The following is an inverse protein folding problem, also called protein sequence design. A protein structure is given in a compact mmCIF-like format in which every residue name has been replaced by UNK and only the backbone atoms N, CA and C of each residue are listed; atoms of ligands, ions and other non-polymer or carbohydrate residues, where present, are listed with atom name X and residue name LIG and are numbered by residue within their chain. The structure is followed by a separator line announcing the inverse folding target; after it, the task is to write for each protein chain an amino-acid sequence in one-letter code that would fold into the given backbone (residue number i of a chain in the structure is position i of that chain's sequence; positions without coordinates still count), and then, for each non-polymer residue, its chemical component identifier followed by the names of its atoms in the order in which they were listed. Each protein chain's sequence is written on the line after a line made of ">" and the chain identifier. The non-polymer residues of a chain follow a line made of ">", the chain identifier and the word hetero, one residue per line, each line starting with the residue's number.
data_IF_532241927561
#
_entry.id   IF_532241927561
#
_cell.length_a   1.000
_cell.length_b   1.000
_cell.length_c   1.000
_cell.angle_alpha   90.00
_cell.angle_beta   90.00
_cell.angle_gamma   90.00
#
_symmetry.space_group_name_H-M   'P 1'
#
loop_
_entity.id
_entity.type
_entity.pdbx_description
1 polymer ?
#
# COMPACT_ATOMS: atom_id res chain seq x y z
N UNK A 1 -18.75 -44.49 -25.84
CA UNK A 1 -17.73 -44.46 -25.45
C UNK A 1 -16.86 -43.82 -26.09
N UNK A 2 -16.13 -42.40 -26.52
CA UNK A 2 -15.13 -42.51 -27.55
C UNK A 2 -13.78 -41.99 -25.73
N UNK A 3 -12.98 -42.40 -26.56
CA UNK A 3 -11.77 -42.38 -25.66
C UNK A 3 -11.47 -40.69 -26.19
N UNK A 4 -10.93 -40.06 -25.28
CA UNK A 4 -10.13 -38.58 -26.03
C UNK A 4 -9.09 -38.79 -25.64
N UNK A 5 -8.25 -38.75 -26.65
CA UNK A 5 -6.70 -38.36 -26.82
C UNK A 5 -6.35 -37.47 -26.36
N UNK A 6 -5.41 -37.26 -25.36
CA UNK A 6 -4.63 -35.92 -24.46
C UNK A 6 -3.60 -35.71 -25.82
N UNK A 7 -3.06 -35.84 -26.97
CA UNK A 7 -2.63 -35.45 -27.37
C UNK A 7 -2.63 -33.83 -27.72
N UNK A 8 -2.82 -32.79 -26.33
CA UNK A 8 -2.61 -31.49 -26.72
C UNK A 8 -1.76 -31.18 -25.65
N UNK A 9 -0.29 -31.35 -25.97
CA UNK A 9 0.53 -30.84 -25.44
C UNK A 9 0.02 -29.15 -24.62
N UNK A 10 -0.37 -28.63 -23.92
CA UNK A 10 0.32 -27.09 -23.60
C UNK A 10 1.12 -27.42 -23.09
N UNK A 11 2.08 -26.61 -23.96
CA UNK A 11 3.04 -25.96 -23.91
C UNK A 11 3.55 -25.12 -22.84
N UNK A 12 4.05 -26.10 -21.31
CA UNK A 12 4.70 -25.44 -19.96
C UNK A 12 5.56 -24.32 -20.13
N UNK A 13 5.93 -23.96 -20.93
CA UNK A 13 6.82 -23.11 -21.52
C UNK A 13 6.41 -21.33 -21.18
N UNK A 14 5.47 -21.50 -21.82
CA UNK A 14 4.46 -19.76 -21.72
C UNK A 14 4.30 -19.53 -20.73
N UNK A 15 3.74 -20.24 -19.68
CA UNK A 15 3.49 -20.19 -18.10
C UNK A 15 4.71 -20.10 -17.50
N UNK A 16 5.58 -19.72 -17.26
CA UNK A 16 6.41 -19.66 -16.63
C UNK A 16 6.96 -18.05 -16.64
N UNK A 17 6.26 -17.50 -17.74
CA UNK A 17 7.36 -16.43 -18.21
C UNK A 17 6.67 -15.12 -16.93
N UNK A 18 7.84 -15.01 -16.19
CA UNK A 18 7.05 -13.98 -14.89
C UNK A 18 6.80 -12.59 -14.94
N UNK A 19 6.97 -11.78 -16.40
CA UNK A 19 6.44 -10.80 -16.93
C UNK A 19 5.11 -10.57 -17.15
N UNK A 20 4.46 -11.65 -17.10
CA UNK A 20 2.81 -11.53 -17.21
C UNK A 20 2.34 -11.29 -15.75
N UNK A 21 2.87 -11.91 -15.25
CA UNK A 21 2.06 -11.70 -13.67
C UNK A 21 2.57 -9.99 -13.32
N UNK A 22 3.04 -9.16 -13.43
CA UNK A 22 3.25 -8.01 -13.38
C UNK A 22 2.60 -6.78 -13.92
N UNK A 23 1.95 -7.29 -14.82
CA UNK A 23 1.13 -6.56 -15.87
C UNK A 23 -0.43 -6.02 -15.95
N UNK A 24 -1.22 -7.39 -14.99
CA UNK A 24 -2.72 -7.50 -14.88
C UNK A 24 -2.77 -6.18 -13.83
N UNK A 25 -3.54 -6.25 -13.27
CA UNK A 25 -4.83 -6.05 -12.11
C UNK A 25 -5.03 -6.86 -11.90
N UNK A 26 -4.52 -7.43 -10.69
CA UNK A 26 -4.93 -8.87 -10.12
C UNK A 26 -6.04 -8.81 -8.87
N UNK A 27 -7.11 -7.11 -8.89
CA UNK A 27 -8.01 -7.23 -7.81
C UNK A 27 -9.28 -7.43 -8.77
N UNK A 28 -9.35 -7.32 -10.28
CA UNK A 28 -11.07 -7.73 -10.62
C UNK A 28 -10.55 -8.05 -12.01
N UNK A 29 -11.30 -9.04 -12.30
CA UNK A 29 -11.23 -9.60 -13.63
C UNK A 29 -10.67 -11.25 -13.59
N UNK A 30 -11.37 -12.07 -13.52
CA UNK A 30 -10.98 -13.70 -14.33
C UNK A 30 -10.32 -14.35 -13.31
N UNK A 31 -10.59 -14.45 -11.87
CA UNK A 31 -9.92 -15.43 -10.99
C UNK A 31 -10.15 -17.01 -11.08
N UNK A 32 -11.07 -17.48 -11.98
CA UNK A 32 -11.18 -18.59 -12.40
C UNK A 32 -10.03 -19.21 -13.25
N UNK A 33 -9.42 -18.29 -13.85
CA UNK A 33 -8.37 -18.65 -15.05
C UNK A 33 -6.83 -18.72 -14.30
N UNK A 34 -6.86 -18.45 -13.34
CA UNK A 34 -5.85 -17.80 -12.01
C UNK A 34 -5.83 -19.01 -11.27
N UNK A 35 -7.05 -19.09 -10.31
CA UNK A 35 -7.01 -20.12 -9.30
C UNK A 35 -6.87 -21.46 -10.41
N UNK A 36 -7.26 -21.86 -11.15
CA UNK A 36 -6.63 -23.38 -11.67
C UNK A 36 -5.21 -23.10 -11.89
N UNK A 37 -4.27 -22.02 -12.84
CA UNK A 37 -3.14 -22.29 -12.99
C UNK A 37 -2.13 -21.88 -11.56
N UNK A 38 -2.63 -21.35 -10.83
CA UNK A 38 -2.03 -21.16 -8.86
C UNK A 38 -1.96 -22.26 -8.19
N UNK A 39 -2.87 -22.79 -8.13
CA UNK A 39 -3.29 -24.45 -7.85
C UNK A 39 -2.13 -25.19 -8.22
N UNK A 40 -1.68 -25.33 -9.15
CA UNK A 40 -0.97 -26.47 -10.04
C UNK A 40 0.52 -26.19 -9.78
N UNK A 41 0.76 -24.76 -9.92
CA UNK A 41 1.99 -24.00 -10.36
C UNK A 41 2.43 -23.46 -8.50
N UNK A 42 1.90 -22.92 -7.81
CA UNK A 42 2.51 -21.84 -7.05
C UNK A 42 2.46 -22.71 -5.56
N UNK A 43 1.68 -24.10 -5.60
CA UNK A 43 1.98 -25.06 -4.42
C UNK A 43 2.89 -26.06 -4.40
N UNK A 44 3.35 -26.49 -5.42
CA UNK A 44 4.55 -27.12 -5.24
C UNK A 44 5.79 -26.77 -4.75
N UNK A 45 6.58 -27.99 -3.78
CA UNK A 45 7.69 -27.42 -2.90
C UNK A 45 8.92 -26.84 -3.25
N UNK A 46 9.08 -26.68 -4.93
CA UNK A 46 9.72 -25.80 -6.00
C UNK A 46 9.89 -24.35 -5.99
N UNK A 47 8.47 -23.95 -4.90
CA UNK A 47 8.36 -22.33 -4.96
C UNK A 47 8.38 -21.86 -3.99
N UNK A 48 8.61 -22.66 -2.58
CA UNK A 48 8.84 -22.50 -1.29
C UNK A 48 10.51 -22.98 -0.83
N UNK A 49 11.15 -24.11 -1.69
CA UNK A 49 12.46 -24.67 -1.24
C UNK A 49 13.54 -23.77 -2.05
N UNK A 50 13.58 -23.23 -3.34
CA UNK A 50 14.23 -22.55 -3.93
C UNK A 50 14.47 -21.48 -3.64
N UNK A 51 15.66 -20.57 -3.33
CA UNK A 51 15.92 -19.04 -3.64
C UNK A 51 15.84 -18.39 -4.97
N UNK A 52 15.40 -18.90 -5.90
CA UNK A 52 15.35 -18.22 -7.19
C UNK A 52 13.91 -17.81 -7.29
N UNK A 53 13.28 -18.30 -6.65
CA UNK A 53 11.96 -18.33 -6.26
C UNK A 53 11.39 -17.26 -5.09
N UNK A 54 12.30 -17.33 -4.45
CA UNK A 54 11.98 -15.78 -3.01
C UNK A 54 11.38 -14.78 -3.19
N UNK A 55 11.67 -14.29 -3.85
CA UNK A 55 10.68 -12.41 -4.69
C UNK A 55 9.35 -13.15 -5.26
N UNK A 56 8.93 -14.61 -5.97
CA UNK A 56 7.80 -14.41 -5.64
C UNK A 56 7.18 -15.07 -5.17
N UNK A 57 7.23 -15.70 -4.26
CA UNK A 57 6.76 -16.63 -3.06
C UNK A 57 6.73 -15.37 -2.00
N UNK A 58 7.29 -14.29 -1.44
CA UNK A 58 7.21 -13.19 -1.13
C UNK A 58 6.33 -12.59 -1.57
N UNK A 59 6.16 -12.32 -2.82
CA UNK A 59 5.09 -11.52 -3.91
C UNK A 59 3.68 -12.00 -4.15
N UNK A 60 3.73 -13.33 -3.70
CA UNK A 60 2.68 -14.20 -4.03
C UNK A 60 1.89 -14.24 -2.80
N UNK A 61 2.49 -14.35 -1.86
CA UNK A 61 2.24 -14.66 0.40
C UNK A 61 1.65 -12.61 0.47
N UNK A 62 2.75 -12.34 0.21
CA UNK A 62 2.15 -10.82 0.08
C UNK A 62 0.60 -10.49 0.22
N UNK A 63 0.30 -11.42 -1.37
CA UNK A 63 -0.82 -10.23 -2.15
C UNK A 63 -2.03 -11.28 -1.44
N UNK A 64 -1.36 -12.83 -0.83
CA UNK A 64 -2.85 -13.39 -0.52
C UNK A 64 -2.75 -12.85 0.94
N UNK A 65 -1.84 -12.46 1.82
CA UNK A 65 -2.11 -11.59 3.06
C UNK A 65 -2.72 -10.09 2.78
N UNK A 66 -3.16 -9.84 1.79
CA UNK A 66 -3.24 -8.37 1.47
C UNK A 66 -1.85 -7.46 1.68
N UNK A 67 -1.10 -7.65 2.24
CA UNK A 67 0.63 -7.19 2.23
C UNK A 67 1.24 -6.71 1.02
N UNK A 68 0.92 -6.38 -0.26
CA UNK A 68 1.35 -6.62 -1.52
C UNK A 68 2.92 -5.52 -1.02
N UNK A 69 4.08 -6.43 -1.81
CA UNK A 69 5.46 -5.50 -1.97
C UNK A 69 5.13 -3.90 -2.17
N UNK A 70 5.86 -3.31 -2.21
CA UNK A 70 5.96 -2.15 -2.32
C UNK A 70 5.78 -1.99 -4.08
N UNK A 71 4.88 -1.02 -4.73
CA UNK A 71 4.41 -0.82 -5.51
C UNK A 71 5.54 -0.23 -6.51
N UNK A 72 6.50 0.40 -5.98
CA UNK A 72 7.40 1.13 -7.17
C UNK A 72 8.02 0.41 -7.45
N UNK A 73 9.04 -0.55 -6.11
CA UNK A 73 9.65 -1.56 -6.41
C UNK A 73 8.65 -3.01 -7.48
N UNK A 74 7.47 -3.18 -7.12
CA UNK A 74 7.32 -3.91 -8.56
C UNK A 74 6.91 -3.29 -9.74
N UNK A 75 7.03 -1.85 -9.84
CA UNK A 75 7.06 -1.48 -11.52
C UNK A 75 8.43 -1.51 -11.52
N UNK A 76 9.62 -1.21 -10.98
CA UNK A 76 10.83 -0.86 -11.53
C UNK A 76 11.07 -2.37 -11.93
N UNK A 77 10.81 -3.57 -11.10
CA UNK A 77 11.27 -4.49 -11.93
C UNK A 77 10.12 -5.13 -13.00
N UNK A 78 9.11 -4.84 -13.05
CA UNK A 78 8.52 -4.94 -14.32
C UNK A 78 8.98 -4.36 -15.61
N UNK A 79 9.93 -2.77 -15.58
CA UNK A 79 10.77 -1.98 -16.27
C UNK A 79 11.94 -2.06 -16.75
N UNK A 80 12.37 -2.33 -15.19
CA UNK A 80 13.98 -1.89 -15.77
C UNK A 80 14.56 -3.49 -16.24
N UNK A 81 14.04 -4.87 -16.05
CA UNK A 81 13.84 -6.22 -16.57
C UNK A 81 13.93 -5.92 -18.14
N UNK A 82 14.51 -6.25 -19.11
CA UNK A 82 14.24 -6.03 -20.26
C UNK A 82 14.25 -7.46 -20.71
N UNK A 83 12.90 -7.45 -21.60
CA UNK A 83 12.04 -8.55 -22.19
C UNK A 83 13.10 -9.98 -22.16
N UNK A 84 14.50 -9.80 -22.83
CA UNK A 84 14.84 -11.14 -23.12
C UNK A 84 15.75 -11.31 -21.94
N UNK A 85 15.58 -10.79 -20.71
CA UNK A 85 15.85 -11.67 -19.93
C UNK A 85 14.75 -12.45 -18.75
N UNK A 86 13.40 -11.94 -19.17
CA UNK A 86 12.26 -12.38 -18.67
C UNK A 86 12.32 -13.41 -19.50
N UNK A 87 12.44 -13.91 -21.10
CA UNK A 87 12.44 -14.88 -21.91
C UNK A 87 13.47 -15.73 -21.62
N UNK A 88 14.71 -15.64 -20.95
CA UNK A 88 15.62 -16.68 -20.76
C UNK A 88 15.73 -17.12 -19.07
N UNK A 89 14.71 -16.98 -18.82
CA UNK A 89 14.46 -17.56 -17.69
C UNK A 89 14.98 -17.55 -15.95
N UNK A 90 13.90 -18.63 -15.11
CA UNK A 90 14.35 -18.07 -13.60
C UNK A 90 16.10 -17.63 -13.21
N UNK A 91 16.91 -18.48 -13.97
CA UNK A 91 18.05 -18.36 -13.71
C UNK A 91 18.62 -16.87 -13.90
N UNK A 92 18.01 -16.04 -15.11
CA UNK A 92 18.72 -14.68 -15.31
C UNK A 92 17.77 -13.96 -15.00
N UNK A 93 16.46 -14.30 -14.30
CA UNK A 93 15.74 -13.24 -13.95
C UNK A 93 16.08 -12.73 -12.16
N UNK A 94 16.23 -14.14 -11.41
CA UNK A 94 16.75 -13.99 -10.25
C UNK A 94 17.45 -13.03 -9.44
N UNK A 95 19.04 -12.84 -10.40
CA UNK A 95 20.18 -12.15 -10.07
C UNK A 95 19.58 -10.31 -10.41
N UNK A 96 18.70 -10.80 -11.27
CA UNK A 96 18.31 -8.91 -11.49
C UNK A 96 17.81 -8.64 -10.53
N UNK A 97 16.59 -9.38 -10.42
CA UNK A 97 15.63 -9.15 -9.02
C UNK A 97 16.63 -8.63 -8.07
N UNK A 98 17.18 -9.37 -7.55
CA UNK A 98 18.08 -9.12 -6.22
C UNK A 98 19.37 -7.94 -6.87
N UNK A 99 19.55 -7.56 -7.89
CA UNK A 99 19.81 -6.93 -8.17
C UNK A 99 19.30 -5.23 -7.37
N UNK A 100 17.94 -5.06 -8.51
CA UNK A 100 17.08 -4.26 -7.84
C UNK A 100 16.43 -3.94 -6.32
N UNK A 101 16.35 -5.13 -6.09
CA UNK A 101 15.91 -5.25 -4.36
C UNK A 101 17.02 -4.49 -3.81
N UNK A 102 18.42 -4.79 -4.00
CA UNK A 102 19.39 -3.66 -3.36
C UNK A 102 19.36 -2.80 -3.68
N UNK A 103 19.37 -2.60 -4.74
CA UNK A 103 18.88 -0.67 -4.94
C UNK A 103 18.23 -0.34 -4.57
N UNK A 104 17.08 -0.50 -4.38
CA UNK A 104 15.86 -0.03 -3.76
C UNK A 104 16.10 0.10 -2.34
N UNK A 105 16.33 -0.47 -1.79
CA UNK A 105 16.92 -0.59 -0.23
C UNK A 105 17.86 0.61 0.02
N UNK A 106 18.63 0.40 -0.55
CA UNK A 106 19.87 1.33 -0.63
C UNK A 106 19.47 2.35 -0.78
N UNK A 107 18.56 2.67 -1.85
CA UNK A 107 17.91 4.10 -2.59
C UNK A 107 16.55 4.51 -1.27
N UNK A 108 16.51 3.85 -0.85
CA UNK A 108 15.13 4.06 0.40
C UNK A 108 16.20 4.10 1.59
N UNK A 109 17.23 4.25 1.99
CA UNK A 109 18.15 4.40 3.17
C UNK A 109 18.68 5.74 2.67
N UNK A 110 19.15 5.77 1.02
CA UNK A 110 19.66 7.24 0.72
C UNK A 110 18.07 8.24 0.31
N UNK A 111 17.98 9.02 2.08
CA UNK A 111 17.44 10.01 2.08
C UNK A 111 15.78 10.11 1.61
N UNK A 112 14.50 9.98 2.08
CA UNK A 112 14.02 11.17 2.23
C UNK A 112 14.94 12.49 3.00
N UNK A 113 14.28 13.59 2.12
CA UNK A 113 15.15 14.64 2.27
C UNK A 113 14.78 14.80 4.00
N UNK A 114 15.41 15.32 4.76
CA UNK A 114 15.45 15.96 5.83
C UNK A 114 14.83 17.09 6.02
N UNK A 115 14.00 17.17 6.82
CA UNK A 115 12.71 18.57 7.01
C UNK A 115 12.76 19.18 8.36
N UNK A 116 13.99 19.88 8.51
CA UNK A 116 14.24 20.70 9.50
C UNK A 116 13.07 21.36 10.36
N UNK A 117 12.50 21.65 9.16
CA UNK A 117 11.05 22.75 9.96
C UNK A 117 10.23 22.31 10.24
N UNK A 118 10.20 20.57 10.82
CA UNK A 118 9.27 20.17 11.08
C UNK A 118 9.93 19.46 11.98
N UNK A 119 10.72 19.75 12.68
CA UNK A 119 11.73 18.86 13.75
C UNK A 119 11.39 19.24 14.89
N UNK A 120 11.12 18.18 15.98
CA UNK A 120 10.38 19.07 17.30
C UNK A 120 11.97 19.26 18.24
N UNK A 121 11.61 20.44 18.60
CA UNK A 121 12.87 21.04 19.75
C UNK A 121 13.50 19.60 20.80
N UNK A 122 12.58 18.82 20.78
CA UNK A 122 12.91 17.61 22.07
C UNK A 122 12.25 16.50 21.88
N UNK A 123 12.97 15.07 21.63
CA UNK A 123 12.50 13.84 21.92
C UNK A 123 12.88 13.89 23.04
N UNK A 124 13.07 13.64 24.43
CA UNK A 124 13.62 13.24 25.32
C UNK A 124 12.87 12.16 26.19
N UNK A 125 11.14 12.89 26.14
CA UNK A 125 10.27 12.20 26.47
C UNK A 125 9.78 10.60 26.09
N UNK A 126 10.04 10.87 24.94
CA UNK A 126 9.77 9.52 24.46
C UNK A 126 10.69 8.47 24.97
N UNK A 127 11.50 8.90 25.60
CA UNK A 127 13.00 7.62 25.83
C UNK A 127 12.28 7.37 27.84
N UNK A 128 11.21 7.81 27.86
CA UNK A 128 10.51 8.19 29.40
C UNK A 128 9.92 6.79 29.35
N UNK A 129 9.22 6.55 28.33
CA UNK A 129 8.30 5.69 28.06
C UNK A 129 8.18 4.57 26.64
N UNK A 130 9.85 4.08 26.25
CA UNK A 130 10.07 3.63 25.34
C UNK A 130 9.45 2.08 24.41
N UNK A 131 8.55 1.15 25.69
CA UNK A 131 7.68 0.61 24.76
C UNK A 131 6.28 1.12 24.87
N UNK A 132 5.94 1.90 25.75
CA UNK A 132 4.80 2.56 25.36
C UNK A 132 4.66 2.98 23.53
N UNK A 133 5.71 4.12 23.79
CA UNK A 133 5.92 4.69 22.32
C UNK A 133 5.82 3.60 21.21
N UNK A 134 6.74 2.64 21.35
CA UNK A 134 6.97 1.93 20.13
C UNK A 134 6.01 1.33 20.29
N UNK A 135 5.56 0.30 20.88
CA UNK A 135 4.01 -0.40 21.25
C UNK A 135 2.72 0.69 20.12
N UNK A 136 2.65 1.65 20.06
CA UNK A 136 1.75 2.54 19.79
C UNK A 136 1.72 3.39 18.33
N UNK A 137 3.09 3.12 18.18
CA UNK A 137 3.53 3.21 17.00
C UNK A 137 3.51 2.49 16.01
N UNK A 138 3.82 1.02 16.48
CA UNK A 138 3.45 0.02 15.61
C UNK A 138 1.82 -0.45 15.13
N UNK A 139 1.49 -0.22 16.37
CA UNK A 139 -0.27 -0.65 16.15
C UNK A 139 -0.90 0.75 15.22
N UNK A 140 -0.64 1.96 14.93
CA UNK A 140 -0.99 2.96 14.55
C UNK A 140 -0.20 2.57 12.85
N UNK A 141 0.76 2.47 12.87
CA UNK A 141 1.49 1.49 11.53
C UNK A 141 0.59 0.79 10.90
N UNK A 142 0.29 -0.10 11.93
CA UNK A 142 -0.07 -1.48 11.08
C UNK A 142 -2.04 -0.73 10.94
N UNK A 143 -2.61 -0.24 11.40
CA UNK A 143 -3.69 0.12 10.77
C UNK A 143 -3.89 1.08 9.93
N UNK A 144 -3.01 1.62 9.83
CA UNK A 144 -2.43 2.52 8.02
C UNK A 144 -2.73 1.68 7.11
N UNK A 145 -1.48 0.68 7.28
CA UNK A 145 -1.40 -0.71 6.52
C UNK A 145 -2.62 -1.48 5.88
N UNK A 146 -3.26 -2.26 7.03
CA UNK A 146 -4.65 -2.54 6.87
C UNK A 146 -5.69 -2.29 6.77
N UNK A 147 -5.78 -0.77 7.16
CA UNK A 147 -6.97 0.22 5.73
C UNK A 147 -6.74 -0.09 4.22
N UNK A 148 -5.06 0.53 4.33
CA UNK A 148 -4.87 0.46 2.44
C UNK A 148 -5.11 -1.00 2.04
N UNK A 149 -5.01 -1.75 2.99
CA UNK A 149 -5.14 -2.86 2.09
C UNK A 149 -6.52 -3.37 1.89
N UNK A 150 -7.60 -3.45 2.79
CA UNK A 150 -8.85 -3.15 2.95
C UNK A 150 -9.36 -1.96 1.16
N UNK A 151 -8.99 -1.20 1.54
CA UNK A 151 -9.07 0.01 0.41
C UNK A 151 -8.90 -0.58 -0.89
N UNK A 152 -7.77 -1.18 -1.00
CA UNK A 152 -7.10 -1.97 -2.48
C UNK A 152 -8.13 -2.94 -2.92
N UNK A 153 -8.67 -3.57 -1.56
CA UNK A 153 -9.76 -5.28 -1.74
C UNK A 153 -10.75 -4.96 -2.03
N UNK A 154 -11.59 -3.54 -1.82
CA UNK A 154 -12.35 -2.92 -2.28
C UNK A 154 -12.58 -1.93 -3.32
N UNK A 155 -11.62 -1.12 -3.72
CA UNK A 155 -11.53 -0.34 -4.91
C UNK A 155 -11.08 -0.74 -5.84
N UNK A 156 -9.98 -2.44 -6.24
CA UNK A 156 -9.38 -2.66 -7.45
C UNK A 156 -8.36 -2.34 -8.04
N UNK A 157 -8.02 -1.14 -6.98
CA UNK A 157 -6.82 -0.09 -7.42
C UNK A 157 -5.53 -0.97 -6.78
N UNK A 158 -4.78 -1.37 -7.85
CA UNK A 158 -3.10 -1.64 -7.76
C UNK A 158 -1.97 0.22 -7.18
N UNK A 159 -2.60 1.05 -7.43
CA UNK A 159 -1.81 2.16 -6.92
C UNK A 159 -2.85 3.02 -6.36
N UNK A 160 -2.02 3.79 -4.96
CA UNK A 160 -2.81 4.74 -4.15
C UNK A 160 -2.58 5.81 -4.80
N UNK A 161 -3.88 6.15 -4.82
CA UNK A 161 -4.03 7.49 -5.20
C UNK A 161 -3.28 8.89 -4.74
N UNK A 162 -2.64 9.83 -6.24
CA UNK A 162 -1.79 10.37 -5.09
C UNK A 162 -2.01 11.24 -3.86
N UNK A 163 -3.38 11.83 -3.74
CA UNK A 163 -3.70 12.18 -2.56
C UNK A 163 -3.59 11.60 -1.42
N UNK A 164 -3.19 10.52 -1.37
CA UNK A 164 -3.33 9.35 -0.13
C UNK A 164 -2.08 8.75 -0.17
N UNK A 165 -1.28 8.96 -0.50
CA UNK A 165 0.06 8.57 -0.83
C UNK A 165 0.91 8.98 0.35
N UNK A 166 0.67 10.25 0.84
CA UNK A 166 1.58 10.36 2.49
C UNK A 166 0.61 9.79 3.30
N UNK A 167 -0.30 9.24 3.72
CA UNK A 167 -0.90 8.90 4.62
C UNK A 167 -0.32 7.46 4.43
N UNK A 168 0.05 6.75 3.41
CA UNK A 168 0.64 5.06 3.02
C UNK A 168 1.83 5.39 3.62
N UNK A 169 2.71 6.14 2.77
CA UNK A 169 4.09 6.46 3.12
C UNK A 169 4.61 6.63 5.00
N UNK A 170 3.49 7.48 5.16
CA UNK A 170 3.46 7.36 7.12
C UNK A 170 4.22 6.22 8.15
N UNK A 171 3.21 5.16 7.53
CA UNK A 171 3.43 4.56 8.54
C UNK A 171 5.12 3.26 8.78
N UNK A 172 5.58 3.50 7.30
CA UNK A 172 7.11 2.97 7.70
C UNK A 172 8.05 4.13 8.61
N UNK A 173 7.40 5.55 8.49
CA UNK A 173 8.10 6.69 9.27
C UNK A 173 7.98 5.92 10.85
N UNK A 174 6.67 5.29 11.06
CA UNK A 174 6.28 5.49 12.20
C UNK A 174 7.25 3.95 13.03
N UNK A 175 7.51 2.97 11.78
CA UNK A 175 7.78 1.61 12.30
C UNK A 175 9.67 2.04 12.14
N UNK A 176 10.17 3.19 11.88
CA UNK A 176 11.25 3.48 11.90
C UNK A 176 11.43 4.48 13.58
N UNK A 177 10.70 5.23 13.68
CA UNK A 177 10.78 6.10 15.03
C UNK A 177 10.02 4.76 16.13
N UNK A 178 9.70 3.56 15.97
CA UNK A 178 9.48 2.72 16.91
C UNK A 178 10.60 1.84 17.04
N UNK A 179 11.30 1.11 15.81
CA UNK A 179 12.78 0.79 16.02
C UNK A 179 13.96 1.65 16.83
N UNK A 180 13.94 2.77 16.59
CA UNK A 180 15.15 3.77 17.20
C UNK A 180 14.42 4.18 18.47
N UNK A 181 13.28 3.95 19.22
CA UNK A 181 12.92 4.37 20.60
C UNK A 181 13.16 2.62 21.08
N UNK A 182 12.73 1.70 20.61
CA UNK A 182 12.76 0.17 21.11
C UNK A 182 14.13 -0.63 21.07
N UNK A 183 14.80 0.16 20.81
CA UNK A 183 16.81 0.25 21.40
C UNK A 183 17.15 0.55 22.57
N UNK A 184 15.70 1.10 22.93
CA UNK A 184 16.20 1.61 24.56
C UNK A 184 17.66 2.49 24.87
N UNK A 185 18.72 2.65 23.94
CA UNK A 185 19.66 3.82 24.22
C UNK A 185 19.93 4.85 23.75
N UNK A 186 19.78 5.72 24.79
CA UNK A 186 19.22 7.21 24.81
C UNK A 186 20.99 7.42 24.39
N UNK A 187 21.40 8.27 23.24
CA UNK A 187 22.52 8.68 23.09
C UNK A 187 22.26 10.49 22.17
N UNK A 188 23.09 11.13 21.77
CA UNK A 188 23.34 12.44 20.96
C UNK A 188 22.54 11.61 19.81
N UNK A 189 23.34 10.85 19.09
CA UNK A 189 22.94 10.11 17.77
C UNK A 189 21.28 9.82 17.43
N UNK A 190 20.86 9.08 18.62
CA UNK A 190 19.61 8.18 18.56
C UNK A 190 18.89 9.29 18.57
N UNK A 191 18.91 10.08 19.55
CA UNK A 191 18.03 11.56 19.84
C UNK A 191 18.10 12.29 18.52
N UNK A 192 19.00 12.65 17.66
CA UNK A 192 18.88 13.47 16.89
C UNK A 192 18.56 12.18 15.77
N UNK A 193 18.85 11.10 15.42
CA UNK A 193 17.65 10.35 14.13
C UNK A 193 16.53 10.15 14.56
N UNK A 194 15.94 10.11 15.70
CA UNK A 194 14.55 10.77 15.89
C UNK A 194 14.08 11.61 15.71
N UNK A 195 14.44 12.80 16.05
CA UNK A 195 13.89 13.81 15.70
C UNK A 195 14.02 14.33 14.34
N UNK A 196 15.01 13.69 13.08
CA UNK A 196 14.69 13.78 11.44
C UNK A 196 13.79 12.71 11.11
N UNK A 197 13.49 11.71 11.60
CA UNK A 197 12.27 10.99 11.15
C UNK A 197 10.69 11.35 11.65
N UNK A 198 11.15 12.12 12.90
CA UNK A 198 9.35 12.69 13.56
C UNK A 198 9.55 13.64 12.26
N UNK A 199 10.78 14.57 12.05
CA UNK A 199 10.29 15.81 11.25
C UNK A 199 9.28 15.29 9.90
N UNK A 200 10.55 13.84 9.60
CA UNK A 200 9.99 13.37 8.15
C UNK A 200 8.30 13.00 8.51
N UNK A 201 8.24 12.37 9.08
CA UNK A 201 6.50 12.34 9.17
C UNK A 201 5.51 13.83 9.44
N UNK A 202 6.23 14.24 10.13
CA UNK A 202 5.22 15.85 10.33
C UNK A 202 5.55 16.32 9.06
N UNK A 203 6.14 16.28 8.90
CA UNK A 203 6.37 16.78 7.00
C UNK A 203 5.22 16.28 5.84
N UNK A 204 5.23 14.81 5.97
CA UNK A 204 3.95 13.97 5.29
C UNK A 204 2.86 14.55 6.07
N UNK A 205 2.40 15.02 7.39
CA UNK A 205 1.24 15.35 7.89
C UNK A 205 0.86 16.54 7.36
N UNK A 206 1.70 17.63 7.34
CA UNK A 206 1.54 18.38 6.72
C UNK A 206 1.39 18.26 4.73
N UNK A 207 1.31 17.39 4.13
CA UNK A 207 1.44 17.43 2.98
C UNK A 207 0.06 16.92 2.85
N UNK A 208 -0.47 15.98 3.47
CA UNK A 208 -1.80 15.39 3.74
C UNK A 208 -2.29 15.99 4.24
N UNK A 209 -2.53 17.33 4.99
CA UNK A 209 -3.04 18.54 5.33
C UNK A 209 -3.42 19.09 3.66
N UNK A 210 -2.39 19.56 3.18
CA UNK A 210 -2.58 20.62 2.21
C UNK A 210 -3.35 20.14 1.41
N UNK A 211 -3.09 17.94 1.01
CA UNK A 211 -3.80 17.37 -0.39
C UNK A 211 -5.35 17.12 -0.21
N UNK A 212 -5.60 16.91 1.35
CA UNK A 212 -6.97 16.98 1.80
C UNK A 212 -7.74 18.13 1.95
N UNK A 213 -7.33 19.32 2.00
CA UNK A 213 -7.62 20.55 1.89
C UNK A 213 -7.82 20.98 0.47
N UNK A 214 -7.14 20.37 -0.41
CA UNK A 214 -7.35 20.63 -2.33
C UNK A 214 -8.85 18.82 -2.37
N UNK A 215 -8.37 18.51 -2.26
CA UNK A 215 -9.75 17.53 -2.42
C UNK A 215 -11.49 17.37 -1.99
N UNK A 216 -11.06 18.79 -0.70
CA UNK A 216 -12.35 19.46 -0.49
C UNK A 216 -13.25 20.13 -1.35
N UNK A 217 -11.96 20.38 -2.46
CA UNK A 217 -12.63 21.69 -3.52
C UNK A 217 -12.13 20.75 -4.93
N UNK A 218 -12.04 19.93 -5.14
CA UNK A 218 -11.51 18.83 -6.33
C UNK A 218 -13.23 17.93 -6.91
N UNK A 219 -13.76 18.39 -7.80
CA UNK A 219 -14.59 17.73 -8.28
C UNK A 219 -14.84 16.39 -9.28
N UNK A 220 -13.75 16.88 -10.18
CA UNK A 220 -13.15 15.62 -10.46
C UNK A 220 -12.28 14.17 -9.81
N UNK A 221 -12.18 14.80 -8.79
CA UNK A 221 -11.50 13.55 -7.66
C UNK A 221 -12.90 13.47 -6.95
N UNK A 222 -13.68 13.70 -6.82
CA UNK A 222 -14.80 13.11 -6.17
C UNK A 222 -15.17 12.31 -7.05
N UNK A 223 -15.80 12.54 -8.35
CA UNK A 223 -16.77 11.60 -9.28
C UNK A 223 -15.90 10.60 -9.56
N UNK A 224 -14.48 10.14 -9.07
CA UNK A 224 -13.99 9.13 -8.77
C UNK A 224 -14.50 7.62 -8.73
N UNK A 225 -14.95 6.60 -9.21
CA UNK A 225 -15.61 5.55 -8.21
C UNK A 225 -14.88 4.89 -7.10
N UNK A 226 -13.58 5.11 -6.82
CA UNK A 226 -13.40 4.67 -5.19
C UNK A 226 -13.23 5.77 -4.70
N UNK A 227 -13.93 7.11 -5.07
CA UNK A 227 -13.52 7.75 -4.10
C UNK A 227 -14.66 7.79 -2.71
N UNK A 228 -15.29 7.53 -2.77
CA UNK A 228 -16.63 6.84 -1.74
C UNK A 228 -16.41 5.53 -0.72
N UNK A 229 -15.05 5.22 -1.59
CA UNK A 229 -14.68 3.88 -0.36
C UNK A 229 -12.99 4.57 0.32
N UNK A 230 -13.00 5.87 -0.19
CA UNK A 230 -11.67 6.01 0.67
C UNK A 230 -12.76 6.71 2.31
N UNK A 231 -13.21 6.27 2.97
CA UNK A 231 -13.79 6.14 3.92
C UNK A 231 -13.31 4.77 5.15
N UNK A 232 -13.43 4.09 4.02
CA UNK A 232 -12.76 2.40 4.35
C UNK A 232 -11.48 2.73 5.46
N UNK A 233 -10.15 4.24 5.23
CA UNK A 233 -8.91 4.54 5.59
C UNK A 233 -9.41 5.38 7.05
N UNK A 234 -11.22 4.71 7.36
CA UNK A 234 -11.17 6.00 8.76
C UNK A 234 -10.10 5.70 9.88
N UNK A 235 -9.68 3.86 9.70
CA UNK A 235 -8.73 3.34 11.15
C UNK A 235 -7.49 3.85 10.28
N UNK A 236 -6.86 3.99 9.52
CA UNK A 236 -5.43 5.15 9.19
C UNK A 236 -5.44 6.10 9.64
N UNK A 237 -6.58 6.99 9.48
CA UNK A 237 -6.90 8.04 9.83
C UNK A 237 -6.81 8.50 11.40
N UNK A 238 -7.35 7.44 11.41
CA UNK A 238 -7.12 7.04 13.33
C UNK A 238 -6.04 6.64 13.98
N UNK A 239 -5.43 6.33 13.38
CA UNK A 239 -3.85 5.30 13.63
C UNK A 239 -2.66 7.10 13.42
N UNK A 240 -2.84 7.18 12.24
CA UNK A 240 -2.35 8.95 12.46
C UNK A 240 -2.64 9.51 13.22
N UNK A 241 -3.76 9.95 13.83
CA UNK A 241 -4.24 10.39 15.12
C UNK A 241 -3.58 10.11 16.38
N UNK A 242 -3.47 8.56 16.88
CA UNK A 242 -2.94 8.00 17.57
C UNK A 242 -0.79 8.04 17.66
N UNK A 243 -0.67 7.95 16.41
CA UNK A 243 0.90 8.45 16.31
C UNK A 243 1.44 9.60 16.54
N UNK A 244 0.63 10.83 16.01
CA UNK A 244 1.00 12.15 16.19
C UNK A 244 1.06 12.44 17.95
N UNK A 245 -0.88 12.41 18.15
CA UNK A 245 -0.73 12.35 19.36
C UNK A 245 0.92 11.67 20.43
N UNK A 246 0.93 10.46 20.43
CA UNK A 246 1.95 9.81 21.01
C UNK A 246 3.49 10.71 20.70
N UNK A 247 4.12 11.34 19.74
CA UNK A 247 4.83 12.35 19.12
C UNK A 247 5.54 13.69 19.66
N UNK A 248 3.83 14.49 19.82
CA UNK A 248 4.03 15.66 19.92
C UNK A 248 4.25 16.31 21.29
N UNK A 249 4.09 15.18 22.43
CA UNK A 249 4.72 15.80 23.84
C UNK A 249 3.58 17.21 24.26
N UNK A 250 2.82 17.36 23.11
CA UNK A 250 1.80 18.42 23.60
C UNK A 250 0.35 18.96 23.27
N UNK A 251 -0.04 18.63 24.44
CA UNK A 251 -1.41 18.67 24.38
C UNK A 251 -2.57 19.01 23.47
N UNK A 252 -2.15 20.68 23.35
CA UNK A 252 -2.97 21.90 22.16
C UNK A 252 -2.46 21.67 20.73
N UNK A 253 -0.79 20.90 20.55
CA UNK A 253 -1.13 21.37 19.21
C UNK A 253 -1.15 19.96 17.98
N UNK A 254 -1.36 18.84 19.00
CA UNK A 254 -1.71 17.55 18.81
C UNK A 254 -3.72 17.68 18.81
N UNK A 255 -4.24 18.00 19.72
CA UNK A 255 -5.16 18.45 19.26
C UNK A 255 -5.97 18.68 18.43
N UNK A 256 -5.11 20.42 18.15
CA UNK A 256 -5.58 21.25 17.13
C UNK A 256 -5.88 19.86 15.65
N UNK A 257 -4.55 19.39 15.47
CA UNK A 257 -3.99 18.70 14.68
C UNK A 257 -5.31 17.52 14.05
N UNK A 258 -5.27 16.84 15.49
CA UNK A 258 -6.37 15.77 15.44
C UNK A 258 -7.68 16.51 14.74
N UNK A 259 -8.05 17.19 15.17
CA UNK A 259 -9.31 17.99 15.21
C UNK A 259 -9.18 18.28 14.01
N UNK A 260 -8.41 18.95 13.23
CA UNK A 260 -8.23 19.37 11.83
C UNK A 260 -8.43 17.81 10.77
N UNK A 261 -7.34 17.38 11.16
CA UNK A 261 -7.89 15.52 10.66
C UNK A 261 -9.18 14.93 10.72
N UNK A 262 -9.77 15.08 11.86
CA UNK A 262 -11.08 14.68 12.25
C UNK A 262 -12.37 15.38 11.26
N UNK A 263 -12.27 16.65 11.41
CA UNK A 263 -12.97 17.86 10.17
C UNK A 263 -12.67 17.17 9.43
N UNK A 264 -11.19 17.02 8.45
CA UNK A 264 -11.50 16.52 7.38
C UNK A 264 -12.35 15.27 6.79
N UNK A 265 -12.04 14.45 7.66
CA UNK A 265 -12.48 12.91 8.11
C UNK A 265 -13.99 13.00 7.60
N UNK A 266 -14.64 14.05 8.52
CA UNK A 266 -15.97 13.38 8.79
C UNK A 266 -16.72 14.43 7.68
N UNK A 267 -16.11 15.65 7.40
CA UNK A 267 -16.85 16.40 6.14
C UNK A 267 -16.61 15.18 4.56
N UNK A 268 -15.40 14.54 5.27
CA UNK A 268 -14.83 12.78 4.12
C UNK A 268 -16.48 12.01 4.77
N UNK A 269 -16.50 11.78 5.98
CA UNK A 269 -17.97 10.85 5.81
C UNK A 269 -19.07 11.30 5.15
N UNK A 270 -19.50 12.75 5.71
CA UNK A 270 -20.52 13.31 4.51
C UNK A 270 -20.16 13.36 3.43
N UNK A 271 -18.97 13.39 2.69
CA UNK A 271 -18.82 13.58 0.82
C UNK A 271 -18.76 12.30 0.62
N UNK A 272 -18.70 10.65 1.64
CA UNK A 272 -17.99 9.57 1.07
C UNK A 272 -19.32 8.61 1.06
N UNK A 273 -20.39 9.41 1.98
CA UNK A 273 -21.28 8.66 2.27
C UNK A 273 -22.57 9.20 1.38
N UNK A 274 -22.38 9.17 -0.09
CA UNK A 274 -23.43 9.45 -0.76
C UNK A 274 -23.95 7.95 -0.93
N UNK A 275 -24.84 7.65 -0.94
CA UNK A 275 -25.64 6.85 -0.94
C UNK A 275 -25.51 6.29 -2.75
N UNK A 276 -25.17 4.90 -3.30
CA UNK A 276 -24.79 4.79 -4.60
C UNK A 276 -25.74 4.97 -5.15
N UNK A 277 -25.69 5.85 -6.53
CA UNK A 277 -26.78 5.86 -7.61
C UNK A 277 -27.57 5.14 -7.69
N UNK A 278 -28.69 5.38 -7.61
CA UNK A 278 -29.37 4.06 -7.96
C UNK A 278 -29.85 3.15 -9.27
N UNK A 279 -28.73 2.19 -9.64
CA UNK A 279 -29.31 1.28 -10.40
C UNK A 279 -28.80 1.63 -11.76
N UNK A 280 -28.92 0.43 -13.05
CA UNK A 280 -28.82 0.66 -14.36
C UNK A 280 -30.17 1.50 -14.84
N UNK A 281 -29.91 2.30 -15.23
CA UNK A 281 -31.38 2.91 -16.29
C UNK A 281 -32.13 2.12 -16.85
N UNK A 282 -33.31 2.21 -15.86
CA UNK A 282 -34.68 1.30 -16.43
C UNK A 282 -34.25 1.35 -18.36
N UNK A 283 -34.18 -0.31 -18.80
CA UNK A 283 -34.08 -0.17 -20.15
C UNK A 283 -35.15 0.53 -20.67
N UNK A 284 -35.03 0.75 -21.78
CA UNK A 284 -36.16 1.21 -22.97
C UNK A 284 -37.22 0.28 -23.00
N UNK A 285 -38.14 0.72 -22.32
CA UNK A 285 -39.81 -0.65 -22.97
C UNK A 285 -39.74 -0.37 -24.31
N UNK A 286 -39.58 -1.43 -25.15
CA UNK A 286 -39.99 -1.42 -26.49
C UNK A 286 -41.79 -0.73 -26.23
N UNK A 287 -42.54 -0.21 -27.34
CA UNK A 287 -44.00 -0.45 -27.12
C UNK A 287 -44.31 -2.21 -27.43
N UNK A 288 -45.50 -2.37 -27.05
CA UNK A 288 -46.46 -3.56 -26.98
C UNK A 288 -46.55 -3.27 -28.63
N UNK A 289 -45.60 -4.88 -29.19
CA UNK A 289 -46.27 -5.17 -30.68
C UNK A 289 -47.74 -5.11 -31.11
N UNK A 290 -47.81 -4.20 -31.49
CA UNK A 290 -49.11 -4.09 -32.54
C UNK A 290 -49.18 -5.37 -33.68
N UNK A 291 -49.90 -6.29 -33.19
CA UNK A 291 -50.69 -7.61 -34.16
C UNK A 291 -50.72 -6.52 -35.05
N UNK A 292 -50.31 -7.52 -36.35
CA UNK A 292 -50.92 -6.68 -37.96
C UNK A 292 -50.64 -7.66 -38.45
#
# INVERSE_FOLDING_TARGET
>A
MRSMDLDGAIETDQFLKPRFWLRAPLYKGDVEVISEMVEVSLSGSIFRDDPRFAFFASWYQGMLAGKPLDWELQRRIATEIPPEIWEAGIDAVAPEIARIEAEWESGREAQEPRSPEYEPNSVAHLFDYPLSVSGNLTVAANSISVGFEQFRAETGLNETPEFLQPLEAMSANMERIAAIVGEQVRSSMTEQALREEIGRLMAKVAHLEAELAKAKTDLDLKSKPWFGKAAILCSAAAGLGTAVWTLSGDEIGAKKRMETLAEYWEVGKGLFNTAPVEGPAPKPQLPPATDV
#
